data_IF_767222419761
#
_entry.id   IF_767222419761
#
_cell.length_a   1.000
_cell.length_b   1.000
_cell.length_c   1.000
_cell.angle_alpha   90.00
_cell.angle_beta   90.00
_cell.angle_gamma   90.00
#
_symmetry.space_group_name_H-M   'P 1'
#
loop_
_entity.id
_entity.type
_entity.pdbx_description
1 polymer ?
#
# COMPACT_ATOMS: atom_id res chain seq x y z
N UNK A 1 14.77 4.57 13.59
CA UNK A 1 14.28 4.75 12.54
C UNK A 1 13.24 2.88 12.77
N UNK A 2 11.69 3.19 12.84
CA UNK A 2 11.11 2.59 12.60
C UNK A 2 10.58 1.27 11.90
N UNK A 3 10.38 0.08 11.91
CA UNK A 3 10.71 -0.97 10.98
C UNK A 3 9.13 -1.75 11.35
N UNK A 4 8.13 -1.70 10.11
CA UNK A 4 6.83 -1.91 9.63
C UNK A 4 6.89 -3.25 9.09
N UNK A 5 6.82 -4.32 9.31
CA UNK A 5 6.62 -5.59 8.68
C UNK A 5 5.05 -5.62 8.50
N UNK A 6 4.30 -6.30 7.19
CA UNK A 6 3.37 -6.49 7.16
C UNK A 6 3.74 -8.02 6.38
N UNK A 7 3.23 -9.22 6.95
CA UNK A 7 3.67 -10.39 6.61
C UNK A 7 1.90 -11.13 6.25
N UNK A 8 1.74 -11.00 4.87
CA UNK A 8 0.30 -11.67 3.99
C UNK A 8 0.48 -13.07 3.61
N UNK A 9 0.15 -13.95 4.16
CA UNK A 9 -0.57 -15.11 2.85
C UNK A 9 -1.70 -15.08 1.76
N UNK A 10 -2.52 -14.44 2.85
CA UNK A 10 -3.51 -13.95 1.75
C UNK A 10 -3.58 -12.46 1.13
N UNK A 11 -3.90 -12.54 0.28
CA UNK A 11 -4.54 -10.90 -0.67
C UNK A 11 -5.09 -9.66 0.10
N UNK A 12 -4.61 -8.93 1.11
CA UNK A 12 -5.32 -7.93 1.58
C UNK A 12 -5.11 -6.56 0.92
N UNK A 13 -6.73 -5.90 0.59
CA UNK A 13 -6.32 -4.35 0.55
C UNK A 13 -6.59 -3.80 1.50
N UNK A 14 -5.48 -2.76 1.74
CA UNK A 14 -4.96 -1.41 2.75
C UNK A 14 -6.25 -0.41 2.27
N UNK A 15 -7.02 0.05 3.02
CA UNK A 15 -7.78 1.63 3.07
C UNK A 15 -6.94 2.58 3.21
N UNK A 16 -6.13 2.46 4.01
CA UNK A 16 -5.45 4.01 5.25
C UNK A 16 -4.06 4.13 3.99
N UNK A 17 -3.53 5.45 4.27
CA UNK A 17 -2.76 6.03 3.76
C UNK A 17 -0.95 5.46 4.53
N UNK A 18 -0.18 5.33 4.04
CA UNK A 18 0.69 5.02 5.21
C UNK A 18 1.75 6.42 4.77
N UNK A 19 2.95 6.95 5.98
CA UNK A 19 3.49 8.10 6.43
C UNK A 19 4.00 7.71 7.07
N UNK A 20 5.01 8.39 6.91
CA UNK A 20 6.59 8.70 7.96
C UNK A 20 7.66 8.39 7.15
N UNK A 21 8.85 7.94 7.59
CA UNK A 21 9.92 7.58 7.71
C UNK A 21 10.54 6.28 7.46
N UNK A 22 10.15 5.45 8.39
CA UNK A 22 10.09 4.35 8.86
C UNK A 22 10.11 3.40 7.60
N UNK A 23 10.91 1.85 7.35
CA UNK A 23 10.68 1.01 6.61
C UNK A 23 9.55 0.26 6.27
N UNK A 24 9.25 -0.60 5.53
CA UNK A 24 8.12 -1.31 5.16
C UNK A 24 8.70 -2.84 4.70
N UNK A 25 8.50 -3.98 5.81
CA UNK A 25 9.06 -5.12 4.34
C UNK A 25 7.45 -6.30 4.78
N UNK A 26 7.54 -6.20 3.73
CA UNK A 26 6.31 -7.28 3.09
C UNK A 26 6.60 -8.62 2.88
N UNK A 27 6.21 -9.32 3.56
CA UNK A 27 6.48 -10.66 3.67
C UNK A 27 5.08 -11.26 2.99
N UNK A 28 5.14 -12.59 3.20
CA UNK A 28 4.29 -13.84 2.44
C UNK A 28 3.89 -13.23 0.92
N UNK A 29 3.24 -14.69 0.49
CA UNK A 29 3.30 -15.02 -0.57
C UNK A 29 1.79 -13.96 -1.29
N UNK A 30 0.72 -13.40 -0.72
CA UNK A 30 -0.33 -13.27 -0.71
C UNK A 30 0.36 -11.25 -1.22
N UNK A 31 -0.85 -10.71 -1.82
CA UNK A 31 -0.72 -9.47 -2.36
C UNK A 31 -1.01 -8.35 -1.62
N UNK A 32 -0.38 -7.38 -1.20
CA UNK A 32 -0.87 -6.12 -0.48
C UNK A 32 -1.20 -4.84 -1.38
N UNK A 33 -2.66 -4.71 -1.84
CA UNK A 33 -3.08 -3.72 -2.45
C UNK A 33 -3.37 -2.27 -1.39
N UNK A 34 -3.01 -1.44 -1.91
CA UNK A 34 -2.62 -0.13 -1.17
C UNK A 34 -4.00 0.84 -2.02
N UNK A 35 -4.90 0.77 -1.67
CA UNK A 35 -6.03 1.54 -2.40
C UNK A 35 -6.39 3.11 -1.75
N UNK A 36 -5.01 3.91 -1.16
CA UNK A 36 -4.83 5.03 -1.33
C UNK A 36 -3.44 5.76 -1.11
N UNK A 37 -3.62 7.42 -1.51
CA UNK A 37 -2.70 7.34 -1.83
C UNK A 37 -1.29 7.88 -0.43
N UNK A 38 0.09 7.59 -1.00
CA UNK A 38 1.06 6.88 0.42
C UNK A 38 1.91 8.37 -0.10
N UNK A 39 1.59 9.44 -0.56
CA UNK A 39 2.77 10.27 -0.78
C UNK A 39 3.57 11.02 0.31
N UNK A 40 3.14 10.89 1.18
CA UNK A 40 3.52 11.06 2.79
C UNK A 40 4.58 9.87 2.84
N UNK A 41 4.85 8.82 2.68
CA UNK A 41 5.83 7.64 2.78
C UNK A 41 7.00 8.03 2.01
N UNK A 42 7.78 8.41 2.84
CA UNK A 42 9.47 8.60 2.57
C UNK A 42 10.18 7.40 3.46
N UNK A 43 9.91 6.41 3.67
CA UNK A 43 10.53 5.07 3.95
C UNK A 43 10.93 4.38 2.61
N UNK A 44 11.50 3.29 2.59
CA UNK A 44 12.03 1.97 1.85
C UNK A 44 10.90 0.65 2.17
N UNK A 45 10.40 0.58 0.61
CA UNK A 45 9.41 -0.67 1.03
C UNK A 45 10.41 -1.63 0.33
N UNK A 46 10.61 -3.18 0.95
CA UNK A 46 11.32 -4.23 1.01
C UNK A 46 10.29 -5.01 0.61
N UNK A 47 10.28 -5.79 -0.59
CA UNK A 47 9.05 -6.68 -0.72
C UNK A 47 9.93 -8.40 -1.19
N UNK A 48 10.08 -8.73 0.62
CA UNK A 48 10.69 -9.67 0.61
C UNK A 48 9.57 -11.37 -0.26
N UNK A 49 8.49 -11.41 -0.10
CA UNK A 49 7.54 -11.65 -0.10
C UNK A 49 6.24 -11.15 -1.36
N UNK A 50 5.69 -12.10 -2.05
CA UNK A 50 4.33 -11.95 -2.20
C UNK A 50 4.44 -10.37 -3.63
N UNK A 51 3.22 -9.61 -3.76
CA UNK A 51 3.56 -8.72 -4.54
C UNK A 51 2.73 -7.29 -3.73
N UNK A 52 3.30 -6.05 -3.96
CA UNK A 52 2.30 -4.51 -4.01
C UNK A 52 1.74 -4.16 -4.85
N UNK A 53 0.70 -3.93 -4.42
CA UNK A 53 -0.04 -3.52 -5.81
C UNK A 53 -0.94 -1.74 -5.46
N UNK A 54 -0.23 -0.82 -6.23
CA UNK A 54 -0.70 0.69 -5.90
C UNK A 54 -2.10 0.45 -6.99
N UNK A 55 -3.05 0.94 -6.72
CA UNK A 55 -4.65 1.14 -6.72
C UNK A 55 -4.43 2.42 -7.23
N UNK A 56 -4.53 3.26 -7.96
CA UNK A 56 -4.88 4.98 -7.79
C UNK A 56 -6.19 4.72 -7.54
N UNK A 57 -6.46 6.07 -6.71
CA UNK A 57 -8.03 6.47 -6.52
C UNK A 57 -7.87 7.19 -7.40
N UNK A 58 -8.92 6.95 -8.96
CA UNK A 58 -9.47 7.51 -9.95
C UNK A 58 -9.92 8.71 -9.04
N UNK A 59 -9.83 10.05 -9.85
CA UNK A 59 -10.94 11.22 -9.05
C UNK A 59 -12.01 11.00 -9.96
N UNK A 60 -12.95 11.03 -9.02
CA UNK A 60 -14.21 10.93 -9.50
C UNK A 60 -14.98 11.89 -10.30
N UNK A 61 -14.28 12.18 -11.63
CA UNK A 61 -14.54 13.32 -11.68
C UNK A 61 -15.82 13.07 -13.19
N UNK A 62 -15.67 12.14 -13.47
CA UNK A 62 -16.71 12.06 -14.45
C UNK A 62 -18.23 10.71 -13.83
N UNK A 63 -18.52 11.17 -12.48
CA UNK A 63 -19.58 10.57 -11.72
C UNK A 63 -20.85 11.47 -11.85
N UNK A 64 -20.52 12.57 -12.69
CA UNK A 64 -21.81 13.61 -12.69
C UNK A 64 -21.97 14.07 -13.94
N UNK A 65 -23.07 13.49 -14.76
CA UNK A 65 -23.75 13.80 -16.19
C UNK A 65 -25.33 13.10 -15.78
N UNK A 66 -26.09 13.96 -15.05
CA UNK A 66 -27.78 13.24 -14.73
C UNK A 66 -28.41 13.86 -16.17
#
# INVERSE_FOLDING_TARGET
MGLLTISTERSWAMTHSISGSGDVTKLGTGILTLNNDSAAYQGTTDIVGGKLLSVPTLPLIWQSTH
#
